data_IF_189665643580
#
_entry.id   IF_189665643580
#
_cell.length_a   1.000
_cell.length_b   1.000
_cell.length_c   1.000
_cell.angle_alpha   90.00
_cell.angle_beta   90.00
_cell.angle_gamma   90.00
#
_symmetry.space_group_name_H-M   'P 1'
#
loop_
_entity.id
_entity.type
_entity.pdbx_description
1 polymer ?
#
# COMPACT_ATOMS: atom_id res chain seq x y z
N UNK A 1 26.70 -2.16 -18.62
CA UNK A 1 26.91 -0.73 -17.51
C UNK A 1 26.28 -1.19 -16.56
N UNK A 2 26.77 -0.03 -15.75
CA UNK A 2 27.02 -0.06 -13.64
C UNK A 2 25.27 0.45 -13.64
N UNK A 3 24.96 0.25 -12.70
CA UNK A 3 23.49 0.52 -12.10
C UNK A 3 23.92 2.27 -11.76
N UNK A 4 25.07 3.21 -11.36
CA UNK A 4 24.98 4.15 -11.59
C UNK A 4 24.89 4.73 -12.75
N UNK A 5 25.39 4.85 -13.86
CA UNK A 5 25.34 4.93 -15.33
C UNK A 5 23.91 4.69 -15.95
N UNK A 6 23.15 3.89 -15.37
CA UNK A 6 22.10 3.85 -15.91
C UNK A 6 20.69 4.89 -15.00
N UNK A 7 21.06 4.75 -13.82
CA UNK A 7 20.26 6.06 -13.14
C UNK A 7 20.63 7.60 -13.45
N UNK A 8 22.22 7.95 -13.97
CA UNK A 8 22.69 9.23 -14.35
C UNK A 8 22.13 9.06 -15.91
N UNK A 9 21.61 8.36 -16.73
CA UNK A 9 21.11 8.51 -17.71
C UNK A 9 19.19 8.63 -17.69
N UNK A 10 18.94 7.56 -16.98
CA UNK A 10 17.70 8.25 -16.66
C UNK A 10 17.12 9.26 -16.35
N UNK A 11 18.41 10.08 -14.95
CA UNK A 11 18.31 11.48 -14.32
C UNK A 11 18.47 12.18 -15.73
N UNK A 12 19.42 11.91 -16.64
CA UNK A 12 19.50 13.29 -17.78
C UNK A 12 18.03 12.69 -18.62
N UNK A 13 17.72 11.68 -19.06
CA UNK A 13 15.89 11.66 -19.81
C UNK A 13 15.23 12.62 -19.08
N UNK A 14 14.84 12.48 -17.59
CA UNK A 14 13.90 12.65 -16.67
C UNK A 14 13.96 14.71 -16.55
N UNK A 15 15.23 15.03 -16.56
CA UNK A 15 15.58 16.28 -16.29
C UNK A 15 15.48 16.74 -18.23
N UNK A 16 15.84 16.55 -19.11
CA UNK A 16 15.26 16.87 -20.44
C UNK A 16 14.11 16.54 -20.95
N UNK A 17 13.15 15.86 -20.75
CA UNK A 17 12.05 15.81 -20.90
C UNK A 17 10.96 16.33 -19.56
N UNK A 18 11.75 17.27 -18.71
CA UNK A 18 10.90 17.98 -17.72
C UNK A 18 9.97 17.08 -17.02
N UNK A 19 10.21 15.60 -16.57
CA UNK A 19 9.27 15.01 -15.85
C UNK A 19 8.96 15.50 -14.56
N UNK A 20 7.89 15.58 -14.15
CA UNK A 20 7.12 15.83 -12.95
C UNK A 20 7.91 14.84 -11.58
N UNK A 21 9.06 14.67 -11.34
CA UNK A 21 9.69 14.22 -10.45
C UNK A 21 10.12 14.60 -9.46
N UNK A 22 9.51 14.47 -8.15
CA UNK A 22 10.30 15.32 -6.87
C UNK A 22 11.48 14.51 -6.26
N UNK A 23 11.50 13.28 -6.39
CA UNK A 23 12.68 12.38 -5.91
C UNK A 23 12.60 10.92 -6.64
N UNK A 24 13.60 10.77 -6.55
CA UNK A 24 13.42 8.48 -6.98
C UNK A 24 14.92 8.27 -5.95
N UNK A 25 14.59 7.48 -5.44
CA UNK A 25 15.81 6.16 -4.26
C UNK A 25 15.81 5.09 -5.10
N UNK A 26 16.95 4.66 -5.24
CA UNK A 26 17.35 3.34 -5.55
C UNK A 26 18.50 2.88 -4.75
N UNK A 27 18.19 1.26 -4.22
CA UNK A 27 18.58 0.91 -2.99
C UNK A 27 18.59 -0.90 -3.32
N UNK A 28 19.54 -1.19 -2.37
CA UNK A 28 19.41 -2.97 -1.84
C UNK A 28 19.00 -3.35 -1.16
N UNK A 29 18.49 -4.25 -0.08
CA UNK A 29 18.27 -4.34 1.02
C UNK A 29 19.02 -3.67 1.72
N UNK A 30 19.48 -3.15 1.85
CA UNK A 30 20.86 -3.29 3.46
C UNK A 30 20.84 -1.52 2.87
N UNK A 31 20.65 -0.30 2.11
CA UNK A 31 21.17 0.75 1.90
C UNK A 31 20.74 1.18 0.62
N UNK A 32 20.86 2.73 0.77
CA UNK A 32 20.17 3.44 -0.72
C UNK A 32 21.89 3.16 -1.65
N UNK A 33 21.50 3.18 -2.57
CA UNK A 33 22.53 2.91 -3.82
C UNK A 33 22.63 4.32 -4.88
N UNK A 34 21.74 4.76 -4.96
CA UNK A 34 21.73 5.77 -5.90
C UNK A 34 20.58 6.80 -5.50
N UNK A 35 20.47 8.02 -5.53
CA UNK A 35 19.24 9.19 -5.14
C UNK A 35 19.64 10.17 -5.63
N UNK A 36 18.47 10.62 -5.52
CA UNK A 36 17.79 12.29 -6.70
C UNK A 36 16.89 12.80 -6.23
N UNK A 37 17.15 14.09 -5.40
CA UNK A 37 15.81 15.30 -5.16
C UNK A 37 15.61 16.41 -6.05
N UNK A 38 14.69 16.29 -6.51
CA UNK A 38 14.75 17.61 -7.60
C UNK A 38 13.63 18.58 -6.96
N UNK A 39 13.22 18.32 -5.85
CA UNK A 39 12.61 19.15 -5.09
C UNK A 39 13.35 19.15 -3.46
N UNK A 40 12.71 19.69 -2.56
CA UNK A 40 13.44 19.37 -1.00
C UNK A 40 12.46 18.15 -0.41
N UNK A 41 13.56 17.55 -0.29
CA UNK A 41 13.14 16.16 0.66
C UNK A 41 12.42 16.63 2.01
N UNK A 42 11.24 16.33 1.72
CA UNK A 42 9.77 16.54 2.60
C UNK A 42 8.90 15.20 2.43
N UNK A 43 8.51 14.91 4.01
CA UNK A 43 7.35 13.91 3.72
C UNK A 43 5.95 14.50 3.04
N UNK A 44 5.80 13.86 1.48
CA UNK A 44 4.60 13.90 0.92
C UNK A 44 3.51 13.11 1.63
N UNK A 45 2.16 13.28 0.87
CA UNK A 45 1.04 12.19 1.30
C UNK A 45 1.47 11.17 0.16
N UNK A 46 1.78 10.01 0.60
CA UNK A 46 1.72 8.99 0.08
C UNK A 46 0.85 8.04 -0.63
N UNK A 47 -0.84 8.52 -0.38
CA UNK A 47 -1.95 7.84 -0.98
C UNK A 47 -2.05 6.97 -0.27
N UNK A 48 -2.24 5.99 -1.52
CA UNK A 48 -2.33 4.37 -1.36
C UNK A 48 -1.41 3.41 -1.20
N UNK A 49 -0.28 4.03 -1.45
CA UNK A 49 0.81 3.55 -0.65
C UNK A 49 0.96 3.19 0.51
N UNK A 50 0.29 3.88 1.41
CA UNK A 50 0.03 3.53 2.94
C UNK A 50 -0.63 2.52 3.06
N UNK A 51 -1.64 1.95 2.37
CA UNK A 51 -2.31 0.19 2.21
C UNK A 51 -1.21 -1.10 2.48
N UNK A 52 0.48 -0.42 1.80
CA UNK A 52 1.10 -1.43 1.83
C UNK A 52 1.59 -1.55 3.18
N UNK A 53 1.70 -0.51 4.70
CA UNK A 53 1.35 -0.61 5.76
C UNK A 53 0.45 -0.90 6.24
N UNK A 54 -0.67 -1.03 6.08
CA UNK A 54 -1.61 -1.44 7.05
C UNK A 54 -1.51 -2.94 6.90
N UNK A 55 -1.41 -3.33 5.55
CA UNK A 55 -0.81 -5.40 4.79
C UNK A 55 -0.02 -5.66 5.82
N UNK A 56 1.19 -5.28 6.38
CA UNK A 56 2.29 -5.22 7.12
C UNK A 56 1.66 -5.28 8.13
N UNK A 57 0.76 -4.22 9.10
CA UNK A 57 0.48 -4.35 10.19
C UNK A 57 -0.51 -5.87 10.34
N UNK A 58 -1.62 -6.12 9.51
CA UNK A 58 -2.11 -7.31 9.38
C UNK A 58 -1.30 -8.61 9.52
N UNK A 59 0.01 -8.81 8.97
CA UNK A 59 0.65 -9.63 8.85
C UNK A 59 1.14 -9.98 10.25
N UNK A 60 1.99 -8.50 11.20
CA UNK A 60 2.28 -8.91 12.61
C UNK A 60 1.19 -9.30 13.43
N UNK A 61 0.33 -8.58 13.15
CA UNK A 61 -1.50 -9.17 14.30
C UNK A 61 -1.42 -10.68 13.80
N UNK A 62 -1.31 -11.23 12.33
CA UNK A 62 -1.19 -12.61 12.12
C UNK A 62 -0.29 -13.75 13.10
N UNK A 63 1.01 -13.15 12.77
CA UNK A 63 2.12 -13.76 13.65
C UNK A 63 1.73 -13.90 15.29
N UNK A 64 1.12 -12.54 15.73
CA UNK A 64 0.75 -12.74 17.29
C UNK A 64 -0.13 -13.46 17.35
N UNK A 65 -0.90 -14.12 16.58
CA UNK A 65 -1.84 -14.86 17.00
C UNK A 65 -3.36 -13.96 16.79
N UNK A 66 -3.31 -12.79 16.70
CA UNK A 66 -4.71 -12.15 17.45
C UNK A 66 -5.37 -11.55 16.18
N UNK A 67 -5.09 -11.83 14.52
CA UNK A 67 -6.01 -12.27 13.70
C UNK A 67 -5.63 -13.23 12.72
N UNK A 68 -6.58 -13.79 11.90
CA UNK A 68 -6.84 -14.43 10.89
C UNK A 68 -7.23 -14.36 9.49
N UNK A 69 -6.65 -14.31 8.45
CA UNK A 69 -7.27 -14.12 6.91
C UNK A 69 -8.95 -14.87 7.06
N UNK A 70 -8.90 -15.99 7.83
CA UNK A 70 -10.69 -16.18 8.00
C UNK A 70 -11.64 -15.36 8.65
N UNK A 71 -10.53 -14.06 9.46
CA UNK A 71 -12.16 -13.50 10.41
C UNK A 71 -12.99 -12.69 9.46
N UNK A 72 -14.73 -13.41 10.07
CA UNK A 72 -15.66 -12.48 9.53
C UNK A 72 -15.58 -10.88 9.90
N UNK A 73 -15.90 -10.02 8.57
CA UNK A 73 -15.88 -8.90 9.11
C UNK A 73 -17.42 -8.31 10.05
N UNK A 74 -18.47 -8.91 9.59
CA UNK A 74 -19.74 -9.23 10.64
C UNK A 74 -19.12 -9.35 11.71
N UNK A 75 -18.55 -10.49 12.59
CA UNK A 75 -18.42 -11.09 13.60
C UNK A 75 -17.36 -10.07 14.93
N UNK A 76 -16.33 -9.06 13.78
CA UNK A 76 -15.37 -8.26 14.33
C UNK A 76 -15.77 -6.83 14.93
N UNK A 77 -17.07 -6.50 13.69
CA UNK A 77 -17.95 -5.29 14.00
C UNK A 77 -19.59 -5.19 14.38
N UNK A 78 -19.59 -6.64 15.14
CA UNK A 78 -21.27 -7.00 15.42
C UNK A 78 -21.83 -5.93 16.21
N UNK A 79 -21.08 -4.81 16.95
CA UNK A 79 -21.32 -3.63 17.48
C UNK A 79 -22.21 -2.43 16.61
N UNK A 80 -21.28 -2.74 15.30
CA UNK A 80 -21.51 -1.79 14.69
C UNK A 80 -22.76 -1.97 13.46
N UNK A 81 -23.05 -3.36 13.35
CA UNK A 81 -24.35 -3.70 12.43
C UNK A 81 -25.58 -3.25 12.25
N UNK A 82 -26.43 -2.76 11.26
CA UNK A 82 -27.68 -2.91 11.47
C UNK A 82 -28.77 -3.49 11.51
N UNK A 83 -29.90 -3.21 11.96
CA UNK A 83 -30.83 -4.23 12.41
C UNK A 83 -31.29 -4.89 11.59
N UNK A 84 -30.64 -4.96 10.20
CA UNK A 84 -31.10 -5.92 8.76
C UNK A 84 -30.10 -5.61 7.91
N UNK A 85 -29.16 -6.28 8.25
CA UNK A 85 -27.45 -5.95 7.76
C UNK A 85 -27.57 -7.26 5.98
N UNK A 86 -27.17 -6.80 5.15
CA UNK A 86 -26.94 -7.66 3.88
C UNK A 86 -26.40 -9.08 4.40
N UNK A 87 -27.04 -9.89 3.51
CA UNK A 87 -26.55 -11.58 3.94
C UNK A 87 -25.23 -11.88 3.48
N UNK A 88 -24.58 -11.03 2.46
CA UNK A 88 -23.34 -10.91 1.75
C UNK A 88 -22.09 -10.55 3.24
N UNK A 89 -22.81 -9.69 3.88
CA UNK A 89 -21.85 -8.87 4.82
C UNK A 89 -21.19 -9.80 5.41
N UNK A 90 -22.07 -11.05 5.68
CA UNK A 90 -21.26 -11.87 6.88
C UNK A 90 -20.57 -13.00 6.35
N UNK A 91 -20.42 -13.05 5.22
CA UNK A 91 -19.38 -13.66 4.15
C UNK A 91 -18.19 -13.14 4.11
N UNK A 92 -17.82 -11.56 4.03
CA UNK A 92 -16.84 -10.86 3.68
C UNK A 92 -15.80 -11.35 4.98
N UNK A 93 -14.41 -11.67 5.20
CA UNK A 93 -13.49 -11.76 5.56
C UNK A 93 -12.59 -10.61 5.27
N UNK A 94 -11.43 -11.44 6.46
CA UNK A 94 -9.99 -10.37 6.13
C UNK A 94 -9.36 -10.43 4.51
N UNK A 95 -9.31 -11.63 4.45
CA UNK A 95 -8.91 -11.49 3.06
C UNK A 95 -9.29 -10.94 1.56
N UNK A 96 -10.60 -10.74 1.73
CA UNK A 96 -11.55 -10.14 1.19
C UNK A 96 -11.22 -8.86 0.73
N UNK A 97 -11.23 -7.82 2.23
CA UNK A 97 -10.49 -6.90 2.33
C UNK A 97 -9.68 -6.61 1.79
N UNK A 98 -8.23 -7.32 2.20
CA UNK A 98 -6.68 -7.25 1.46
C UNK A 98 -6.65 -7.61 -0.14
N UNK A 99 -7.59 -8.06 -0.93
CA UNK A 99 -7.29 -8.41 -1.86
C UNK A 99 -8.47 -7.79 -2.83
N UNK A 100 -8.93 -6.53 -2.69
CA UNK A 100 -10.04 -5.91 -2.93
C UNK A 100 -10.86 -6.45 -3.30
N UNK A 101 -11.99 -7.18 -2.87
CA UNK A 101 -13.02 -8.46 -3.31
C UNK A 101 -13.77 -8.72 -2.02
N UNK A 102 -14.08 -7.29 -1.39
CA UNK A 102 -15.13 -7.46 -0.48
C UNK A 102 -16.76 -7.34 -0.52
N UNK A 103 -16.81 -7.26 -1.93
CA UNK A 103 -18.44 -7.51 -2.68
C UNK A 103 -18.91 -6.34 -2.54
N UNK A 104 -18.48 -5.02 -1.69
CA UNK A 104 -19.68 -4.01 -1.67
C UNK A 104 -19.49 -3.09 -3.78
N UNK A 105 -19.11 -3.87 -4.79
CA UNK A 105 -19.44 -3.39 -5.75
C UNK A 105 -19.33 -2.12 -6.46
N UNK A 106 -18.78 -1.48 -5.45
CA UNK A 106 -18.09 -0.01 -5.94
C UNK A 106 -16.98 0.53 -4.84
N UNK A 107 -16.51 1.27 -5.41
CA UNK A 107 -15.48 1.96 -4.84
C UNK A 107 -15.79 2.89 -3.54
N UNK A 108 -15.63 2.92 -2.21
CA UNK A 108 -16.16 3.49 -1.10
C UNK A 108 -15.18 4.15 -0.13
N UNK A 109 -15.47 5.59 0.34
CA UNK A 109 -14.36 6.07 1.28
C UNK A 109 -13.10 6.45 0.54
N UNK A 110 -13.26 6.75 -0.81
CA UNK A 110 -12.34 7.14 -1.50
C UNK A 110 -11.85 8.88 -0.90
N UNK A 111 -10.64 9.13 -1.48
CA UNK A 111 -10.37 10.40 -0.52
C UNK A 111 -11.32 11.72 -1.34
N UNK A 112 -12.06 11.41 -2.80
CA UNK A 112 -12.89 12.46 -3.16
C UNK A 112 -14.34 11.91 -1.80
N UNK A 113 -14.23 10.79 -1.25
CA UNK A 113 -15.77 10.45 -0.32
C UNK A 113 -15.34 11.38 1.05
N UNK A 114 -14.32 11.19 0.94
CA UNK A 114 -14.37 11.09 2.73
C UNK A 114 -13.96 13.06 2.92
N UNK A 115 -13.41 13.86 1.74
CA UNK A 115 -13.36 15.13 1.80
C UNK A 115 -14.66 15.72 1.96
N UNK A 116 -16.05 15.64 1.61
CA UNK A 116 -17.21 16.07 1.62
C UNK A 116 -17.78 15.36 3.06
N UNK A 117 -17.30 14.58 3.52
CA UNK A 117 -17.56 13.92 5.05
C UNK A 117 -18.79 12.95 4.91
N UNK A 118 -18.09 11.86 3.74
CA UNK A 118 -19.10 10.77 3.73
C UNK A 118 -18.63 9.91 4.24
N UNK A 119 -19.73 9.01 4.88
CA UNK A 119 -19.27 8.28 6.16
C UNK A 119 -19.17 8.13 7.52
N UNK A 120 -19.14 9.93 7.95
CA UNK A 120 -18.75 10.50 8.84
C UNK A 120 -20.05 10.54 9.74
N UNK A 121 -19.94 10.80 10.99
CA UNK A 121 -19.04 10.11 11.65
C UNK A 121 -18.39 8.93 12.15
N UNK A 122 -18.46 7.75 11.58
CA UNK A 122 -18.77 6.52 12.29
C UNK A 122 -17.80 5.22 10.57
N UNK A 123 -17.15 5.46 10.61
CA UNK A 123 -16.64 4.39 9.10
C UNK A 123 -17.22 3.13 9.53
N UNK A 124 -17.52 2.47 10.10
CA UNK A 124 -17.77 1.00 10.79
C UNK A 124 -18.99 1.11 10.42
N UNK A 125 -19.63 1.91 11.05
CA UNK A 125 -21.15 2.06 10.96
C UNK A 125 -21.55 2.21 9.50
N UNK A 126 -20.83 3.35 8.90
CA UNK A 126 -21.51 3.29 7.33
C UNK A 126 -21.11 2.11 6.63
N UNK A 127 -20.24 1.55 6.96
CA UNK A 127 -19.47 0.44 6.04
C UNK A 127 -20.45 -1.19 6.18
N UNK A 128 -20.51 -1.09 7.73
CA UNK A 128 -21.89 -2.22 7.66
C UNK A 128 -23.02 -2.05 7.37
N UNK A 129 -23.62 -0.74 6.91
CA UNK A 129 -24.80 -0.65 6.64
C UNK A 129 -24.93 -0.61 4.75
N UNK A 130 -23.89 -0.76 4.34
CA UNK A 130 -23.72 -0.66 2.30
C UNK A 130 -24.03 -2.33 2.05
N UNK A 131 -24.87 -1.94 0.81
CA UNK A 131 -24.89 -3.19 0.31
C UNK A 131 -23.96 -4.04 -0.40
N UNK A 132 -23.99 -5.53 -0.31
CA UNK A 132 -23.02 -6.06 -0.76
C UNK A 132 -23.56 -7.02 -1.81
N UNK A 133 -23.47 -6.05 -3.50
CA UNK A 133 -24.35 -7.06 -3.95
C UNK A 133 -23.58 -8.05 -4.89
N UNK A 134 -22.31 -8.11 -4.49
CA UNK A 134 -21.62 -9.42 -5.11
C UNK A 134 -20.66 -9.76 -4.39
N UNK A 135 -20.97 -11.91 -4.30
CA UNK A 135 -20.25 -12.52 -4.18
C UNK A 135 -18.79 -12.04 -3.24
N UNK A 136 -18.49 -12.36 -2.12
CA UNK A 136 -17.08 -11.95 -1.60
C UNK A 136 -16.01 -12.80 -2.06
N UNK A 137 -14.73 -12.30 -2.53
CA UNK A 137 -13.68 -12.60 -3.54
C UNK A 137 -13.73 -13.10 -4.87
N UNK A 138 -14.99 -12.87 -5.41
CA UNK A 138 -15.67 -13.38 -6.50
C UNK A 138 -15.23 -12.16 -7.39
N UNK A 139 -15.12 -11.39 -7.42
CA UNK A 139 -14.36 -9.31 -8.12
C UNK A 139 -13.66 -8.65 -7.90
N UNK A 140 -12.81 -8.35 -8.34
CA UNK A 140 -12.06 -6.90 -7.79
C UNK A 140 -12.95 -5.91 -7.87
N UNK A 141 -12.86 -5.16 -6.82
CA UNK A 141 -12.89 -4.13 -6.61
C UNK A 141 -12.25 -2.72 -6.01
N UNK A 142 -11.31 -2.12 -6.56
CA UNK A 142 -10.37 -1.03 -5.74
C UNK A 142 -11.34 -0.02 -4.79
N UNK A 143 -10.99 -0.15 -3.53
CA UNK A 143 -11.72 0.24 -2.74
C UNK A 143 -10.52 1.10 -1.33
N UNK A 144 -10.73 2.19 -0.76
CA UNK A 144 -10.07 2.83 0.27
C UNK A 144 -11.27 1.98 1.54
N UNK A 145 -12.06 1.78 1.62
CA UNK A 145 -13.00 1.51 2.94
C UNK A 145 -12.53 0.08 3.01
N UNK A 146 -11.82 -0.66 1.77
CA UNK A 146 -11.74 -2.40 2.35
C UNK A 146 -10.40 -2.41 3.34
N UNK A 147 -9.43 -1.19 3.28
CA UNK A 147 -8.40 -0.94 3.81
C UNK A 147 -8.40 -0.61 4.95
N UNK A 148 -9.28 0.52 4.97
CA UNK A 148 -9.63 1.15 6.17
C UNK A 148 -10.50 0.15 7.59
N UNK A 149 -11.27 -1.05 6.80
CA UNK A 149 -12.09 -1.87 7.83
C UNK A 149 -10.50 -2.88 8.13
N UNK A 150 -9.35 -3.25 7.36
CA UNK A 150 -8.61 -4.17 7.60
C UNK A 150 -7.79 -3.79 8.63
N UNK A 151 -7.71 -1.88 8.47
CA UNK A 151 -7.10 -1.58 9.75
C UNK A 151 -7.60 -1.47 11.11
N UNK A 152 -8.92 -1.37 11.21
CA UNK A 152 -9.57 -1.30 12.23
C UNK A 152 -9.48 -2.68 12.94
N UNK A 153 -9.72 -3.52 12.06
CA UNK A 153 -9.82 -4.95 12.21
C UNK A 153 -8.11 -5.23 13.15
N UNK A 154 -7.23 -4.48 12.54
CA UNK A 154 -5.85 -4.34 13.42
C UNK A 154 -5.75 -4.38 14.76
N UNK A 155 -6.64 -2.75 14.54
CA UNK A 155 -6.94 -2.02 16.10
C UNK A 155 -7.24 -2.98 17.17
N UNK A 156 -8.92 -3.31 16.61
CA UNK A 156 -9.77 -4.36 17.76
C UNK A 156 -8.74 -5.67 18.32
N UNK A 157 -8.15 -6.24 17.24
CA UNK A 157 -7.25 -7.48 17.77
C UNK A 157 -6.29 -7.10 18.48
N UNK A 158 -5.47 -6.15 18.32
CA UNK A 158 -4.18 -6.05 19.18
C UNK A 158 -4.70 -4.54 20.12
N UNK A 159 -5.94 -4.29 20.08
CA UNK A 159 -6.21 -3.00 21.23
C UNK A 159 -4.95 -2.26 21.89
N UNK A 160 -4.82 -2.02 20.45
CA UNK A 160 -3.78 -0.31 20.19
C UNK A 160 -4.13 0.12 18.82
N UNK A 161 -4.39 1.59 18.79
CA UNK A 161 -4.10 2.30 17.40
C UNK A 161 -3.28 1.61 16.42
N UNK A 162 -3.70 1.79 15.38
CA UNK A 162 -2.45 1.10 14.21
C UNK A 162 -1.42 1.64 14.07
N UNK A 163 -1.43 2.88 14.29
CA UNK A 163 0.02 4.00 14.00
C UNK A 163 0.75 3.96 15.92
N UNK A 164 0.12 3.72 16.56
CA UNK A 164 0.99 3.26 17.59
C UNK A 164 1.78 1.57 17.59
N UNK A 165 0.85 0.90 16.82
CA UNK A 165 1.31 -0.64 16.80
C UNK A 165 2.33 -0.44 15.94
N UNK A 166 2.39 0.11 14.42
CA UNK A 166 2.98 -0.11 13.37
C UNK A 166 4.54 1.41 14.34
N UNK A 167 4.47 1.73 14.57
CA UNK A 167 5.30 2.62 15.35
C UNK A 167 6.11 1.64 15.64
N UNK A 168 5.46 1.17 16.93
CA UNK A 168 6.33 0.19 17.92
C UNK A 168 7.18 -0.73 16.91
N UNK A 169 6.57 -1.49 16.33
CA UNK A 169 6.69 -2.94 15.42
C UNK A 169 7.17 -2.58 14.30
N UNK A 170 7.50 -1.36 13.43
CA UNK A 170 7.79 -0.85 12.15
C UNK A 170 9.09 0.21 12.03
N UNK A 171 7.78 1.38 12.20
CA UNK A 171 8.65 2.07 12.33
C UNK A 171 10.04 3.08 12.78
N UNK A 172 10.13 2.24 14.20
CA UNK A 172 11.21 2.28 15.39
C UNK A 172 12.34 1.56 14.27
N UNK A 173 11.95 0.32 14.34
CA UNK A 173 12.83 -1.02 13.97
C UNK A 173 13.68 -0.04 13.07
N UNK A 174 12.73 0.24 11.78
CA UNK A 174 13.58 0.83 10.37
C UNK A 174 14.27 2.14 10.37
N UNK A 175 14.32 2.48 11.86
CA UNK A 175 14.48 4.31 12.03
C UNK A 175 14.16 5.21 11.02
N UNK A 176 12.32 5.22 11.60
CA UNK A 176 11.87 6.04 10.80
C UNK A 176 10.87 6.68 11.91
N UNK A 177 11.01 7.93 11.61
CA UNK A 177 9.88 8.68 12.59
C UNK A 177 8.56 8.42 12.71
N UNK A 178 8.01 9.31 13.75
CA UNK A 178 6.36 9.20 13.78
C UNK A 178 5.54 9.90 12.58
N UNK A 179 5.11 9.31 11.79
CA UNK A 179 5.07 9.56 10.21
C UNK A 179 3.30 10.63 10.46
N UNK A 180 3.34 11.70 9.84
CA UNK A 180 2.04 12.65 9.53
C UNK A 180 1.16 11.41 9.14
N UNK A 181 -0.51 11.19 9.69
CA UNK A 181 -0.99 10.84 8.86
C UNK A 181 -2.25 11.36 9.27
N UNK A 182 -3.19 11.05 8.42
CA UNK A 182 -4.54 11.52 8.02
C UNK A 182 -6.12 10.30 9.37
N UNK A 183 -6.61 10.90 10.47
CA UNK A 183 -7.16 10.06 11.03
C UNK A 183 -9.23 10.26 10.30
N UNK A 184 -9.88 9.08 10.77
CA UNK A 184 -11.19 9.57 10.92
C UNK A 184 -11.65 10.67 11.77
N UNK A 185 -12.74 10.86 11.68
CA UNK A 185 -13.80 11.36 12.39
C UNK A 185 -13.61 10.74 14.04
N UNK A 186 -13.18 9.48 14.38
CA UNK A 186 -13.16 8.94 15.70
C UNK A 186 -11.79 8.76 15.99
N UNK A 187 -10.71 9.06 15.16
CA UNK A 187 -9.50 9.16 15.66
C UNK A 187 -8.37 7.76 15.26
N UNK A 188 -9.42 7.21 14.53
CA UNK A 188 -8.41 6.11 13.76
C UNK A 188 -7.35 6.28 12.76
N UNK A 189 -6.16 6.31 12.56
CA UNK A 189 -5.46 6.15 11.39
C UNK A 189 -5.90 5.83 9.99
N UNK A 190 -6.14 6.35 9.20
CA UNK A 190 -6.44 6.01 7.89
C UNK A 190 -5.77 4.70 7.17
N UNK A 191 -6.21 3.55 7.20
CA UNK A 191 -5.22 2.65 6.81
C UNK A 191 -5.56 2.44 4.70
N UNK A 192 -6.45 2.93 4.48
CA UNK A 192 -6.41 3.32 3.06
C UNK A 192 -6.04 4.51 2.45
N UNK A 193 -4.85 6.00 3.16
CA UNK A 193 -4.32 6.36 2.66
C UNK A 193 -3.71 7.55 3.93
N UNK A 194 -3.55 8.74 2.98
CA UNK A 194 -3.10 9.91 4.23
C UNK A 194 -1.99 9.97 4.98
N UNK A 195 -1.36 8.64 4.51
CA UNK A 195 0.49 8.39 5.37
C UNK A 195 1.34 9.89 4.94
N UNK A 196 2.20 10.24 5.30
CA UNK A 196 3.47 10.96 4.83
C UNK A 196 4.57 11.06 5.11
N UNK A 197 4.94 10.55 4.05
CA UNK A 197 6.65 10.04 3.92
C UNK A 197 7.35 10.65 3.37
N UNK A 198 8.64 10.78 3.21
CA UNK A 198 9.44 10.73 2.33
C UNK A 198 9.92 9.70 1.23
N UNK A 199 10.89 10.16 -0.03
CA UNK A 199 11.02 9.23 -0.70
C UNK A 199 11.90 7.83 -0.06
N UNK A 200 12.80 8.28 0.71
CA UNK A 200 13.70 7.31 1.17
C UNK A 200 12.73 6.43 2.53
N UNK A 201 12.24 7.28 3.50
CA UNK A 201 11.33 6.29 4.14
C UNK A 201 10.36 5.20 3.24
N UNK A 202 9.37 6.30 2.22
CA UNK A 202 8.87 4.93 1.31
C UNK A 202 9.86 3.59 0.82
N UNK A 203 11.06 4.20 0.92
CA UNK A 203 11.78 2.68 0.32
C UNK A 203 12.09 1.56 1.49
N UNK A 204 12.57 2.30 2.72
CA UNK A 204 12.43 0.89 3.85
C UNK A 204 11.57 0.14 3.64
N UNK A 205 10.46 0.58 3.57
CA UNK A 205 9.25 -0.63 3.48
C UNK A 205 9.92 -1.42 1.86
N UNK A 206 9.88 -0.85 1.29
CA UNK A 206 10.38 -1.80 0.03
C UNK A 206 11.68 -2.67 0.43
N UNK A 207 12.34 -2.21 1.30
CA UNK A 207 13.83 -2.77 1.42
C UNK A 207 13.64 -3.98 2.52
N UNK A 208 12.81 -4.09 3.54
CA UNK A 208 12.24 -4.76 4.25
C UNK A 208 11.36 -6.39 3.70
N UNK A 209 10.53 -5.90 2.75
CA UNK A 209 10.31 -6.79 1.73
C UNK A 209 10.84 -7.67 0.41
N UNK A 210 12.03 -6.32 0.06
CA UNK A 210 12.94 -7.44 -0.48
C UNK A 210 13.88 -8.49 0.29
N UNK A 211 14.31 -8.02 1.71
CA UNK A 211 14.99 -8.96 2.42
C UNK A 211 14.29 -10.02 3.27
N UNK A 212 12.74 -10.18 2.29
CA UNK A 212 11.69 -11.02 3.01
C UNK A 212 11.56 -11.17 4.55
N UNK A 213 11.52 -9.56 4.99
CA UNK A 213 10.65 -9.49 5.61
C UNK A 213 11.80 -8.80 7.18
N UNK A 214 13.36 -9.76 6.63
CA UNK A 214 13.99 -9.06 7.68
C UNK A 214 15.30 -7.61 7.40
N UNK A 215 14.93 -6.88 8.72
CA UNK A 215 15.96 -5.68 8.80
C UNK A 215 17.23 -5.87 9.88
N UNK A 216 18.24 -5.78 9.08
CA UNK A 216 20.02 -5.95 9.84
C UNK A 216 19.87 -7.10 10.78
N UNK A 217 19.25 -8.44 10.22
CA UNK A 217 19.43 -9.77 11.32
C UNK A 217 17.95 -9.73 11.99
N UNK A 218 17.26 -9.09 12.45
CA UNK A 218 15.79 -9.42 12.94
C UNK A 218 14.53 -9.37 11.81
N UNK A 219 13.64 -10.18 12.04
CA UNK A 219 12.64 -10.84 10.85
C UNK A 219 11.70 -9.89 11.73
N UNK A 220 11.15 -9.18 10.96
CA UNK A 220 10.24 -7.68 11.54
C UNK A 220 8.92 -8.34 11.19
N UNK A 221 8.93 -9.12 10.05
CA UNK A 221 7.73 -9.91 9.43
C UNK A 221 8.01 -10.83 8.60
N UNK A 222 7.44 -11.90 8.78
CA UNK A 222 7.64 -13.34 8.22
C UNK A 222 7.49 -13.23 7.00
N UNK A 223 8.58 -13.94 6.13
CA UNK A 223 9.23 -14.42 4.73
C UNK A 223 7.58 -14.83 4.47
N UNK A 224 6.93 -15.99 4.78
CA UNK A 224 5.86 -16.26 4.44
C UNK A 224 4.77 -15.08 4.16
N UNK A 225 4.73 -14.56 4.69
CA UNK A 225 3.48 -13.54 4.96
C UNK A 225 4.25 -12.42 3.47
N UNK A 226 5.61 -11.61 3.36
CA UNK A 226 6.03 -11.09 2.69
C UNK A 226 5.53 -12.13 1.29
N UNK A 227 5.62 -13.38 0.75
CA UNK A 227 5.60 -14.25 -0.15
C UNK A 227 4.30 -13.89 -0.48
N UNK A 228 3.09 -14.40 0.74
CA UNK A 228 1.50 -14.24 0.59
C UNK A 228 1.51 -12.97 -0.11
N UNK A 229 1.82 -12.14 0.69
CA UNK A 229 0.96 -10.73 0.04
C UNK A 229 1.63 -10.43 -1.65
N UNK A 230 2.76 -10.83 -1.96
CA UNK A 230 3.21 -10.68 -3.39
C UNK A 230 2.78 -11.39 -4.48
N UNK A 231 2.29 -12.48 -3.83
CA UNK A 231 1.56 -13.63 -4.42
C UNK A 231 0.03 -12.99 -5.60
N UNK A 232 -0.37 -12.95 -6.67
CA UNK A 232 -1.23 -12.57 -7.59
C UNK A 232 -2.91 -13.15 -6.79
N UNK A 233 -3.54 -12.66 -6.24
CA UNK A 233 -5.05 -12.71 -6.35
C UNK A 233 -5.81 -12.66 -7.01
N UNK A 234 -5.78 -11.57 -7.84
CA UNK A 234 -6.31 -11.69 -9.26
C UNK A 234 -5.25 -11.04 -9.92
N UNK A 235 -5.53 -11.43 -11.25
CA UNK A 235 -4.26 -11.24 -12.43
C UNK A 235 -5.37 -10.32 -13.42
N UNK A 236 -5.02 -9.22 -14.10
CA UNK A 236 -5.82 -8.35 -15.08
C UNK A 236 -5.66 -8.37 -16.67
N UNK A 237 -6.32 -8.71 -17.09
CA UNK A 237 -5.83 -8.77 -19.10
C UNK A 237 -5.31 -7.35 -19.54
N UNK A 238 -4.43 -8.01 -20.16
CA UNK A 238 -3.39 -6.69 -20.69
C UNK A 238 -3.90 -5.48 -21.43
N UNK A 239 -3.82 -4.77 -21.03
CA UNK A 239 -4.84 -3.28 -21.60
C UNK A 239 -3.62 -2.42 -21.44
N UNK A 240 -4.35 -1.02 -21.97
CA UNK A 240 -3.27 0.22 -22.25
C UNK A 240 -2.59 0.21 -21.23
N UNK A 241 -2.67 0.64 -19.89
CA UNK A 241 -2.25 0.79 -18.30
C UNK A 241 -0.94 -0.48 -18.28
N UNK A 242 0.38 -0.55 -18.69
CA UNK A 242 1.06 -1.54 -18.52
C UNK A 242 1.42 -1.73 -16.94
N UNK A 243 0.87 -1.11 -16.24
CA UNK A 243 1.18 -1.57 -14.56
C UNK A 243 -0.05 -1.55 -13.70
N UNK A 244 -0.95 -2.06 -14.92
CA UNK A 244 -2.87 -2.64 -14.58
C UNK A 244 -2.33 -4.62 -14.23
N UNK A 245 -1.54 -5.08 -13.99
CA UNK A 245 -1.21 -6.22 -14.14
C UNK A 245 -1.74 -7.65 -13.49
N UNK A 246 -2.02 -7.22 -11.99
CA UNK A 246 -2.63 -7.41 -11.25
C UNK A 246 -2.78 -7.13 -9.52
N UNK A 247 -3.29 -7.82 -8.60
CA UNK A 247 -2.85 -7.57 -7.10
C UNK A 247 -3.37 -8.75 -6.05
N UNK A 248 -2.33 -8.64 -5.34
CA UNK A 248 -2.00 -9.52 -3.73
C UNK A 248 -2.81 -8.92 -3.22
N UNK A 249 -2.53 -9.07 -1.89
CA UNK A 249 -3.23 -8.36 -0.52
C UNK A 249 -1.72 -6.79 -0.45
N UNK A 250 -3.18 -5.86 -0.39
CA UNK A 250 -2.49 -4.32 -0.49
C UNK A 250 -1.10 -3.91 -2.05
N UNK A 251 -0.50 -4.76 -2.34
CA UNK A 251 0.40 -4.27 -3.61
C UNK A 251 0.14 -4.65 -4.58
N UNK A 252 0.01 -3.85 -5.62
CA UNK A 252 -0.07 -4.03 -7.21
C UNK A 252 1.01 -4.51 -8.00
N UNK A 253 0.74 -6.02 -8.13
CA UNK A 253 1.61 -6.89 -9.43
C UNK A 253 2.41 -6.00 -10.33
N UNK A 254 3.45 -5.78 -10.72
CA UNK A 254 4.34 -5.11 -11.33
C UNK A 254 4.58 -5.42 -12.59
N UNK A 255 4.96 -4.83 -13.99
CA UNK A 255 4.79 -5.55 -15.45
C UNK A 255 6.10 -6.38 -15.13
N UNK A 256 7.22 -6.30 -14.65
CA UNK A 256 8.67 -6.87 -14.09
C UNK A 256 8.67 -7.85 -13.80
N UNK A 257 8.81 -9.22 -14.24
CA UNK A 257 8.67 -10.15 -13.43
C UNK A 257 8.74 -10.32 -12.27
N UNK A 258 8.05 -11.26 -11.43
CA UNK A 258 8.52 -11.79 -10.34
C UNK A 258 8.57 -10.15 -9.49
N UNK A 259 8.02 -8.82 -9.89
CA UNK A 259 8.38 -7.73 -9.12
C UNK A 259 6.92 -7.04 -8.78
N UNK A 260 6.68 -6.82 -7.82
CA UNK A 260 5.70 -6.04 -7.21
C UNK A 260 5.69 -4.44 -6.40
N UNK A 261 4.86 -3.63 -5.95
CA UNK A 261 4.70 -2.60 -5.71
C UNK A 261 4.02 -2.18 -4.80
N UNK A 262 4.00 -1.28 -3.76
CA UNK A 262 3.41 0.30 -3.23
C UNK A 262 2.94 1.06 -3.90
N UNK A 263 1.96 1.37 -4.44
CA UNK A 263 1.50 2.47 -5.72
C UNK A 263 0.40 3.59 -4.86
N UNK A 264 0.67 4.55 -4.94
CA UNK A 264 0.00 5.70 -4.45
C UNK A 264 -0.35 6.64 -5.75
N UNK A 265 -1.68 7.87 -5.17
CA UNK A 265 -1.98 8.15 -6.29
C UNK A 265 -1.29 9.09 -6.39
N UNK A 266 -0.70 10.21 -7.80
CA UNK A 266 0.74 11.11 -8.32
C UNK A 266 1.79 10.62 -8.25
N UNK A 267 1.92 9.06 -8.27
CA UNK A 267 3.17 8.73 -8.86
C UNK A 267 3.80 8.40 -6.94
N UNK A 268 3.38 7.82 -6.29
CA UNK A 268 3.93 7.81 -4.95
C UNK A 268 4.25 6.22 -5.10
N UNK A 269 5.29 6.01 -5.09
CA UNK A 269 5.56 4.28 -6.04
C UNK A 269 6.73 3.74 -5.15
N UNK A 270 6.81 2.35 -4.62
CA UNK A 270 7.93 1.89 -4.45
C UNK A 270 7.60 0.45 -5.29
N UNK A 271 8.87 0.53 -5.87
CA UNK A 271 8.84 -1.13 -6.54
C UNK A 271 10.20 -2.19 -5.97
N UNK A 272 9.76 -3.54 -5.44
CA UNK A 272 10.45 -4.00 -5.37
C UNK A 272 10.77 -4.80 -6.38
N UNK A 273 12.19 -5.56 -6.94
CA UNK A 273 12.53 -6.12 -7.57
C UNK A 273 13.57 -6.96 -7.41
N UNK A 274 12.46 -8.43 -6.61
CA UNK A 274 13.54 -9.50 -5.67
C UNK A 274 14.62 -10.36 -6.66
N UNK A 275 14.11 -10.06 -8.26
CA UNK A 275 15.41 -10.78 -9.16
C UNK A 275 16.60 -10.04 -9.42
N UNK A 276 16.36 -8.90 -9.40
CA UNK A 276 17.74 -7.78 -9.46
C UNK A 276 18.10 -7.97 -7.56
N UNK A 277 17.62 -7.87 -6.78
CA UNK A 277 18.13 -7.17 -5.43
C UNK A 277 17.89 -6.05 -5.47
N UNK A 278 16.67 -5.46 -6.04
CA UNK A 278 16.94 -3.87 -5.72
C UNK A 278 15.54 -3.21 -5.65
N UNK A 279 15.07 -2.35 -5.08
CA UNK A 279 14.02 -1.33 -4.75
C UNK A 279 14.13 0.07 -5.30
N UNK A 280 13.32 0.50 -6.24
CA UNK A 280 12.91 1.61 -6.65
C UNK A 280 11.83 2.60 -6.20
N UNK A 281 11.96 3.47 -5.77
CA UNK A 281 11.10 4.17 -5.27
C UNK A 281 11.17 5.91 -5.68
N UNK A 282 9.92 6.19 -5.49
CA UNK A 282 9.71 7.89 -6.62
C UNK A 282 9.00 8.39 -6.03
N UNK A 283 8.52 9.54 -5.83
CA UNK A 283 7.62 10.73 -5.92
C UNK A 283 7.32 11.35 -6.52
N UNK A 284 6.44 11.89 -6.99
CA UNK A 284 5.58 13.02 -7.90
C UNK A 284 5.03 14.31 -7.18
N UNK A 285 4.98 15.70 -7.47
CA UNK A 285 4.18 16.18 -7.42
C UNK A 285 2.84 15.95 -7.86
N UNK A 286 1.82 16.10 -6.61
CA UNK A 286 0.10 16.02 -7.09
C UNK A 286 -0.54 16.84 -8.16
N UNK A 287 0.43 17.67 -9.02
CA UNK A 287 0.24 18.25 -10.24
C UNK A 287 1.19 17.44 -11.49
N UNK A 288 0.76 17.38 -12.18
CA UNK A 288 1.75 17.07 -13.57
C UNK A 288 0.99 15.51 -14.23
N UNK A 289 1.62 15.29 -15.07
CA UNK A 289 1.50 14.27 -15.61
C UNK A 289 2.45 12.66 -15.18
N UNK A 290 1.79 12.21 -13.96
CA UNK A 290 2.77 11.17 -13.26
C UNK A 290 2.76 9.93 -14.00
N UNK A 291 1.81 9.73 -15.30
CA UNK A 291 1.60 8.39 -15.62
C UNK A 291 2.76 8.82 -16.96
N UNK A 292 3.27 9.65 -17.64
CA UNK A 292 4.31 10.23 -18.05
C UNK A 292 5.90 9.22 -17.44
N UNK A 293 6.24 10.00 -16.00
CA UNK A 293 7.20 9.42 -15.15
C UNK A 293 6.55 8.22 -14.97
N UNK A 294 5.24 7.18 -14.66
CA UNK A 294 5.33 5.68 -14.77
C UNK A 294 6.36 5.01 -16.12
N UNK A 295 5.55 5.80 -17.07
CA UNK A 295 6.06 4.97 -18.35
C UNK A 295 7.74 5.39 -18.50
N UNK A 296 8.35 6.27 -18.49
CA UNK A 296 9.49 6.65 -18.61
C UNK A 296 10.38 5.57 -17.38
N UNK A 297 9.96 5.69 -16.39
CA UNK A 297 10.83 4.76 -15.21
C UNK A 297 10.65 3.37 -15.36
N UNK A 298 9.60 3.05 -16.46
CA UNK A 298 9.74 1.45 -16.75
C UNK A 298 10.53 1.50 -17.78
N UNK A 299 10.30 2.31 -18.86
CA UNK A 299 11.29 2.25 -20.09
C UNK A 299 12.10 2.41 -20.40
N UNK A 300 12.60 3.72 -19.62
CA UNK A 300 14.30 4.18 -19.58
C UNK A 300 15.13 3.66 -18.38
N UNK A 301 14.67 2.97 -17.07
CA UNK A 301 15.05 2.31 -15.80
C UNK A 301 15.02 0.84 -15.59
N UNK A 302 13.79 0.89 -15.56
CA UNK A 302 13.44 -0.35 -15.30
C UNK A 302 13.78 -1.99 -15.72
N UNK A 303 13.34 -1.34 -17.51
CA UNK A 303 13.66 -2.25 -18.40
C UNK A 303 15.32 -2.64 -18.82
N UNK A 304 15.91 -1.36 -18.24
CA UNK A 304 17.39 -1.27 -18.47
C UNK A 304 18.26 -2.04 -17.49
N UNK A 305 17.83 -2.11 -16.29
CA UNK A 305 18.15 -2.97 -14.59
C UNK A 305 18.38 -4.54 -15.54
#
# INVERSE_FOLDING_TARGET
MLLEEKFLEFHRYASSHNLPLEAISVGDENKVLCEMHYAANAPRNIYSHTKSFTVTAVGLAMEEGKLSLEDHVAEVFKDKLPSNPDPNLEKIQLKHLLCMSSGFGKALLMNADRRPGIGAPDYEKYMMAQPVPVEPGSAFCYSSADSILAAHMVERAVGKRMGEYLYEKVFQPLDMGWPLWEHDPQGHPNGGGGMYLTCTEMMKLGQLYLAEGNWKGEQIVSRDWVQEVSTPKFTFEPSADLWHVGYGYQFWISPYPGSYRADGAFGQITTILPEKGLVVSIQCPERGNFEQVKRALHEHFLMEL
#
